data_IF_033795610634
#
_entry.id   IF_033795610634
#
_cell.length_a   1.000
_cell.length_b   1.000
_cell.length_c   1.000
_cell.angle_alpha   90.00
_cell.angle_beta   90.00
_cell.angle_gamma   90.00
#
_symmetry.space_group_name_H-M   'P 1'
#
loop_
_entity.id
_entity.type
_entity.pdbx_description
1 polymer ?
#
# COMPACT_ATOMS: atom_id res chain seq x y z
N UNK A 1 31.83 -16.05 65.83
CA UNK A 1 31.91 -15.16 65.58
C UNK A 1 32.52 -15.30 63.25
N UNK A 2 32.45 -17.49 63.60
CA UNK A 2 32.47 -17.32 62.03
C UNK A 2 30.94 -17.59 61.16
N UNK A 3 29.74 -17.45 61.75
CA UNK A 3 28.77 -17.17 61.01
C UNK A 3 28.08 -16.18 59.89
N UNK A 4 28.67 -15.12 60.53
CA UNK A 4 28.39 -13.54 60.15
C UNK A 4 29.62 -13.01 59.15
N UNK A 5 30.35 -13.90 58.80
CA UNK A 5 31.22 -13.52 57.76
C UNK A 5 30.49 -14.44 56.46
N UNK A 6 29.87 -15.12 56.75
CA UNK A 6 30.03 -16.17 55.37
C UNK A 6 28.27 -15.52 54.76
N UNK A 7 27.53 -14.98 55.51
CA UNK A 7 26.20 -14.45 55.29
C UNK A 7 26.58 -13.08 54.48
N UNK A 8 27.99 -12.43 54.85
CA UNK A 8 28.20 -11.10 53.82
C UNK A 8 28.62 -11.22 52.77
N UNK A 9 29.40 -12.49 52.68
CA UNK A 9 30.52 -12.68 51.19
C UNK A 9 29.73 -13.62 50.36
N UNK A 10 28.32 -14.03 50.83
CA UNK A 10 27.43 -14.57 50.02
C UNK A 10 26.50 -13.12 49.36
N UNK A 11 26.05 -12.59 50.40
CA UNK A 11 25.01 -11.24 49.58
C UNK A 11 26.06 -10.58 48.85
N UNK A 12 26.83 -10.11 49.05
CA UNK A 12 27.41 -9.35 47.76
C UNK A 12 28.08 -9.84 46.88
N UNK A 13 28.36 -11.36 46.69
CA UNK A 13 28.26 -11.95 44.75
C UNK A 13 26.32 -12.43 44.49
N UNK A 14 25.36 -11.96 45.51
CA UNK A 14 24.21 -12.15 44.61
C UNK A 14 24.13 -10.75 44.17
N UNK A 15 24.39 -9.57 44.84
CA UNK A 15 24.12 -8.33 44.17
C UNK A 15 24.94 -8.04 43.14
N UNK A 16 26.35 -8.65 43.11
CA UNK A 16 27.12 -8.62 42.00
C UNK A 16 26.60 -9.08 40.44
N UNK A 17 26.07 -10.24 41.01
CA UNK A 17 25.25 -11.26 39.53
C UNK A 17 24.37 -10.60 39.62
N UNK A 18 22.90 -9.69 40.20
CA UNK A 18 22.21 -9.43 39.76
C UNK A 18 22.45 -8.28 39.22
N UNK A 19 23.34 -7.57 38.97
CA UNK A 19 24.12 -5.89 38.31
C UNK A 19 24.13 -6.21 37.26
N UNK A 20 24.89 -7.43 37.00
CA UNK A 20 25.35 -7.81 35.94
C UNK A 20 24.54 -8.42 34.86
N UNK A 21 23.60 -8.77 36.11
CA UNK A 21 22.04 -9.66 34.86
C UNK A 21 20.98 -8.43 34.59
N UNK A 22 21.12 -7.08 35.38
CA UNK A 22 20.58 -5.91 34.66
C UNK A 22 21.12 -5.50 33.71
N UNK A 23 22.45 -5.56 33.54
CA UNK A 23 23.51 -4.82 32.84
C UNK A 23 23.32 -5.58 31.58
N UNK A 24 22.70 -7.22 31.89
CA UNK A 24 22.94 -7.28 30.25
C UNK A 24 21.39 -7.33 29.74
N UNK A 25 20.71 -7.23 30.47
CA UNK A 25 18.97 -6.79 30.17
C UNK A 25 18.97 -5.86 29.47
N UNK A 26 19.68 -4.53 30.18
CA UNK A 26 19.65 -3.12 29.61
C UNK A 26 20.52 -3.26 27.74
N UNK A 27 21.54 -4.02 28.25
CA UNK A 27 22.27 -4.08 27.25
C UNK A 27 21.34 -4.81 25.64
N UNK A 28 20.68 -5.98 25.89
CA UNK A 28 19.89 -6.34 25.18
C UNK A 28 18.82 -5.78 24.88
N UNK A 29 17.74 -5.23 25.55
CA UNK A 29 16.97 -4.34 25.12
C UNK A 29 17.44 -2.85 24.40
N UNK A 30 18.54 -2.31 25.03
CA UNK A 30 19.15 -1.33 24.03
C UNK A 30 19.80 -1.86 22.58
N UNK A 31 20.30 -3.00 21.89
CA UNK A 31 20.55 -4.05 21.19
C UNK A 31 19.08 -4.40 20.14
N UNK A 32 18.03 -4.76 20.31
CA UNK A 32 16.85 -4.77 20.01
C UNK A 32 16.38 -3.13 19.31
N UNK A 33 16.02 -2.29 20.60
CA UNK A 33 15.75 -1.04 19.70
C UNK A 33 16.61 -0.72 18.84
N UNK A 34 18.21 -0.75 18.88
CA UNK A 34 19.02 -0.40 17.71
C UNK A 34 19.03 -1.07 16.54
N UNK A 35 18.49 -2.29 16.52
CA UNK A 35 18.16 -3.13 15.80
C UNK A 35 16.94 -2.91 14.67
N UNK A 36 16.32 -2.98 15.13
CA UNK A 36 14.74 -2.34 14.96
C UNK A 36 14.79 -1.13 14.74
N UNK A 37 15.24 -0.40 15.05
CA UNK A 37 15.53 1.47 14.32
C UNK A 37 16.51 1.35 13.32
N UNK A 38 17.78 0.29 13.21
CA UNK A 38 18.60 0.19 12.23
C UNK A 38 17.49 -0.56 10.76
N UNK A 39 16.45 -1.42 11.63
CA UNK A 39 15.21 -2.07 10.36
C UNK A 39 14.67 -1.29 10.07
N UNK A 40 14.41 -0.20 10.58
CA UNK A 40 13.57 0.89 10.12
C UNK A 40 13.91 2.15 9.53
N UNK A 41 14.92 2.23 9.78
CA UNK A 41 16.16 3.03 9.02
C UNK A 41 16.29 2.55 7.84
N UNK A 42 16.74 1.18 7.42
CA UNK A 42 16.70 0.37 6.39
C UNK A 42 15.55 0.50 5.38
N UNK A 43 14.31 -0.08 6.09
CA UNK A 43 12.90 0.21 5.19
C UNK A 43 13.35 2.18 4.61
N UNK A 44 13.44 2.81 5.54
CA UNK A 44 13.17 4.04 4.78
C UNK A 44 14.63 4.52 4.17
N UNK A 45 15.59 4.18 4.33
CA UNK A 45 17.10 4.68 3.28
C UNK A 45 16.40 3.88 1.85
N UNK A 46 16.27 2.64 2.04
CA UNK A 46 15.70 1.84 0.52
C UNK A 46 14.57 3.17 -0.13
N UNK A 47 14.11 3.76 0.50
CA UNK A 47 13.38 5.05 0.34
C UNK A 47 13.52 5.98 0.22
N UNK A 48 14.79 6.57 0.78
CA UNK A 48 15.90 7.90 0.24
C UNK A 48 16.84 7.82 -0.56
N UNK A 49 17.39 6.67 -0.87
CA UNK A 49 18.36 6.24 -1.69
C UNK A 49 18.00 5.94 -3.27
N UNK A 50 17.07 5.55 -3.28
CA UNK A 50 16.86 5.21 -4.79
C UNK A 50 16.23 6.34 -6.08
N UNK A 51 17.21 7.46 -5.40
CA UNK A 51 16.67 8.76 -6.46
C UNK A 51 17.32 8.61 -7.90
N UNK A 52 18.89 8.14 -8.01
CA UNK A 52 19.17 7.06 -9.05
C UNK A 52 19.23 5.92 -9.25
N UNK A 53 18.60 5.04 -9.03
CA UNK A 53 18.82 3.25 -9.70
C UNK A 53 18.86 3.41 -11.00
N UNK A 54 19.64 3.31 -11.54
CA UNK A 54 19.57 3.06 -13.03
C UNK A 54 19.24 1.82 -13.82
N UNK A 55 18.81 0.99 -12.82
CA UNK A 55 18.37 -0.50 -13.10
C UNK A 55 16.74 -0.21 -13.29
N UNK A 56 17.07 -0.66 -14.78
CA UNK A 56 15.39 -0.71 -15.11
C UNK A 56 14.42 -1.85 -14.42
N UNK A 57 15.30 -3.11 -14.16
CA UNK A 57 14.10 -4.13 -13.73
C UNK A 57 14.02 -3.78 -11.86
N UNK A 58 14.27 -3.10 -11.09
CA UNK A 58 13.90 -2.29 -9.88
C UNK A 58 13.10 -1.60 -10.34
N UNK A 59 13.00 -0.98 -11.03
CA UNK A 59 11.94 0.27 -11.75
C UNK A 59 10.86 -0.19 -11.90
N UNK A 60 10.66 -1.12 -12.94
CA UNK A 60 9.45 -2.12 -13.39
C UNK A 60 9.00 -3.06 -11.77
N UNK A 61 9.66 -3.42 -11.37
CA UNK A 61 9.33 -4.01 -9.95
C UNK A 61 8.35 -3.12 -9.14
N UNK A 62 8.99 -2.13 -9.14
CA UNK A 62 8.00 -1.28 -8.18
C UNK A 62 6.64 -0.74 -8.65
N UNK A 63 6.60 -0.64 -10.34
CA UNK A 63 5.51 -0.66 -11.12
C UNK A 63 4.67 -1.51 -10.92
N UNK A 64 4.99 -3.04 -10.95
CA UNK A 64 4.33 -4.34 -10.79
C UNK A 64 4.11 -4.01 -9.76
N UNK A 65 4.81 -4.34 -8.39
CA UNK A 65 4.14 -4.21 -7.29
C UNK A 65 2.64 -3.29 -6.79
N UNK A 66 2.82 -2.19 -7.54
CA UNK A 66 1.72 -1.10 -7.50
C UNK A 66 0.42 -1.65 -8.00
N UNK A 67 0.74 -1.78 -9.42
CA UNK A 67 -0.17 -2.64 -10.38
C UNK A 67 -0.84 -3.55 -9.92
N UNK A 68 -0.22 -4.40 -8.82
CA UNK A 68 -0.68 -5.33 -8.64
C UNK A 68 -2.22 -5.66 -7.92
N UNK A 69 -2.52 -3.94 -7.13
CA UNK A 69 -3.45 -3.63 -6.43
C UNK A 69 -4.38 -2.95 -7.26
N UNK A 70 -4.41 -2.36 -8.66
CA UNK A 70 -4.97 -1.58 -10.10
C UNK A 70 -6.54 -2.61 -9.93
N UNK A 71 -7.44 -1.57 -10.01
CA UNK A 71 -8.85 -2.13 -10.37
C UNK A 71 -8.59 -1.53 -12.07
N UNK A 72 -8.85 -2.97 -12.48
CA UNK A 72 -8.84 -2.71 -13.73
C UNK A 72 -9.49 -1.81 -14.92
N UNK A 73 -10.31 -1.69 -13.95
CA UNK A 73 -12.22 -0.67 -14.94
C UNK A 73 -11.48 0.60 -14.69
N UNK A 74 -10.55 1.19 -14.03
CA UNK A 74 -9.78 1.98 -13.81
C UNK A 74 -9.08 2.76 -14.66
N UNK A 75 -7.95 1.89 -15.45
CA UNK A 75 -6.99 1.88 -16.07
C UNK A 75 -7.16 2.77 -17.29
N UNK A 76 -6.13 3.98 -17.13
CA UNK A 76 -6.63 4.87 -18.59
C UNK A 76 -5.49 5.32 -18.59
N UNK A 77 -5.01 4.97 -20.39
CA UNK A 77 -4.07 5.46 -20.80
C UNK A 77 -3.54 7.24 -21.60
N UNK A 78 -3.23 7.25 -22.47
CA UNK A 78 -2.85 8.33 -23.28
C UNK A 78 -4.04 8.82 -23.47
N UNK A 79 -4.06 10.41 -23.15
CA UNK A 79 -5.62 11.34 -23.98
C UNK A 79 -6.60 10.99 -22.99
N UNK A 80 -6.48 10.25 -21.76
CA UNK A 80 -7.59 9.86 -21.24
C UNK A 80 -8.64 9.05 -21.39
N UNK A 81 -7.98 8.43 -22.37
CA UNK A 81 -8.72 6.81 -22.81
C UNK A 81 -8.66 5.60 -22.33
N UNK A 82 -9.75 4.84 -22.25
CA UNK A 82 -9.45 3.91 -21.89
C UNK A 82 -8.14 2.75 -22.01
N UNK A 83 -6.93 2.45 -21.32
CA UNK A 83 -6.25 1.57 -21.92
C UNK A 83 -6.27 0.22 -22.95
N UNK A 84 -6.57 0.52 -23.81
CA UNK A 84 -6.42 -0.21 -24.86
C UNK A 84 -5.47 -0.73 -26.10
N UNK A 85 -4.11 0.08 -26.07
CA UNK A 85 -2.89 0.12 -27.16
C UNK A 85 -2.12 0.82 -26.38
N UNK A 86 -1.22 0.73 -26.72
CA UNK A 86 0.51 1.22 -26.05
C UNK A 86 0.01 1.98 -25.59
N UNK A 87 0.66 2.62 -24.30
CA UNK A 87 0.61 4.03 -23.89
C UNK A 87 2.07 4.23 -23.04
N UNK A 88 2.22 5.71 -22.73
CA UNK A 88 3.49 6.41 -22.54
C UNK A 88 2.49 6.43 -20.85
N UNK A 89 1.90 6.18 -20.67
CA UNK A 89 1.20 7.24 -19.60
C UNK A 89 0.28 6.25 -19.33
N UNK A 90 0.05 6.17 -17.53
CA UNK A 90 -0.66 5.43 -17.35
C UNK A 90 -1.66 5.56 -15.53
N UNK A 91 -2.71 6.68 -16.02
CA UNK A 91 -3.64 6.64 -15.30
C UNK A 91 -4.56 5.13 -14.49
N UNK A 92 -5.01 4.89 -13.08
CA UNK A 92 -5.49 4.01 -12.71
C UNK A 92 -5.63 4.27 -10.79
N UNK A 93 -6.89 3.55 -10.31
CA UNK A 93 -7.01 3.85 -8.84
C UNK A 93 -6.38 2.61 -8.53
N UNK A 94 -5.73 2.46 -7.27
CA UNK A 94 -5.42 1.31 -6.70
C UNK A 94 -6.09 1.08 -5.07
N UNK A 95 -6.57 0.04 -4.36
CA UNK A 95 -7.16 -0.05 -3.52
C UNK A 95 -6.01 0.26 -2.49
N UNK A 96 -6.24 0.88 -1.47
CA UNK A 96 -5.24 1.45 -0.27
C UNK A 96 -5.54 0.49 0.49
N UNK A 97 -4.35 -0.40 0.79
CA UNK A 97 -4.28 -1.40 1.25
C UNK A 97 -3.90 -0.51 3.00
N UNK A 98 -3.06 0.16 3.10
CA UNK A 98 -2.61 1.47 4.68
C UNK A 98 -3.86 1.77 5.20
N UNK A 99 -4.85 1.99 3.97
CA UNK A 99 -6.53 2.44 4.84
C UNK A 99 -6.64 1.13 5.44
N UNK A 100 -7.04 0.18 4.24
CA UNK A 100 -8.15 -1.06 4.85
C UNK A 100 -7.36 -1.87 5.79
N UNK A 101 -6.45 -1.95 6.11
CA UNK A 101 -5.90 -2.83 6.61
C UNK A 101 -4.74 -2.14 8.23
N UNK A 102 -4.83 -0.62 8.02
CA UNK A 102 -4.41 0.06 9.15
C UNK A 102 -3.03 0.26 9.24
N UNK A 103 -2.11 -0.49 8.08
CA UNK A 103 -1.04 -0.28 7.91
C UNK A 103 -0.63 1.85 8.12
N UNK A 104 0.61 1.37 9.04
CA UNK A 104 1.12 2.96 9.13
C UNK A 104 0.17 3.61 10.29
N UNK A 105 -0.31 3.12 10.99
CA UNK A 105 -1.22 3.80 11.99
C UNK A 105 -0.49 2.48 13.33
N UNK A 106 0.62 3.42 13.88
CA UNK A 106 0.92 2.54 15.23
C UNK A 106 0.43 2.27 16.22
N UNK A 107 -0.57 2.85 16.18
CA UNK A 107 -1.61 2.11 17.29
C UNK A 107 -3.13 1.72 17.23
N UNK A 108 -2.93 1.68 15.84
CA UNK A 108 -4.51 1.08 15.88
C UNK A 108 -4.68 -0.02 16.24
N UNK A 109 -5.56 -0.62 16.85
CA UNK A 109 -5.99 -2.01 17.11
C UNK A 109 -6.34 -2.67 16.05
N UNK A 110 -5.44 -3.76 14.86
CA UNK A 110 -5.67 -4.36 13.78
C UNK A 110 -7.15 -5.09 14.66
N UNK A 111 -8.15 -5.47 14.08
CA UNK A 111 -9.03 -6.11 14.51
C UNK A 111 -9.17 -7.76 13.99
N UNK A 112 -8.48 -8.63 15.03
CA UNK A 112 -8.40 -9.97 14.25
C UNK A 112 -9.39 -10.75 14.43
N UNK A 113 -9.73 -12.57 13.35
CA UNK A 113 -10.69 -12.75 13.95
C UNK A 113 -10.24 -14.49 13.99
N UNK A 114 -9.71 -14.93 14.63
CA UNK A 114 -9.15 -15.86 14.11
C UNK A 114 -7.17 -15.35 14.23
N UNK A 115 -6.83 -15.91 12.85
CA UNK A 115 -5.50 -15.81 12.81
C UNK A 115 -5.93 -14.95 11.34
N UNK A 116 -7.28 -14.16 11.29
CA UNK A 116 -7.18 -13.42 9.83
C UNK A 116 -7.23 -11.94 10.12
N UNK A 117 -6.80 -11.28 10.03
CA UNK A 117 -6.36 -9.52 9.50
C UNK A 117 -7.96 -8.84 9.22
N UNK A 118 -8.66 -8.53 10.15
CA UNK A 118 -10.05 -7.82 9.20
C UNK A 118 -9.72 -6.53 9.11
N UNK A 119 -10.56 -5.99 7.79
CA UNK A 119 -10.44 -4.50 7.67
C UNK A 119 -10.59 -3.36 9.23
N UNK A 120 -10.13 -2.80 8.44
CA UNK A 120 -9.80 -1.53 10.00
C UNK A 120 -11.52 -0.38 9.55
N UNK A 121 -10.96 -0.43 8.04
CA UNK A 121 -12.60 -0.12 7.41
C UNK A 121 -14.06 -0.67 7.75
N UNK A 122 -14.72 0.10 7.67
CA UNK A 122 -15.97 -0.47 7.14
C UNK A 122 -16.27 -0.89 6.23
N UNK A 123 -15.80 -1.98 5.35
CA UNK A 123 -16.18 -2.58 4.02
C UNK A 123 -18.01 -2.79 3.63
N UNK A 124 -18.59 -3.88 4.27
CA UNK A 124 -20.10 -3.89 4.36
C UNK A 124 -21.00 -2.81 4.60
N UNK A 125 -21.77 -2.72 3.20
CA UNK A 125 -22.85 -1.92 3.17
C UNK A 125 -24.41 -2.20 3.59
N UNK A 126 -24.96 -1.50 4.41
CA UNK A 126 -26.04 -2.25 5.07
C UNK A 126 -27.49 -1.84 4.23
N UNK A 127 -27.15 -0.18 3.80
CA UNK A 127 -27.93 0.19 2.69
C UNK A 127 -27.60 1.27 2.39
N UNK A 128 -28.37 2.01 1.63
CA UNK A 128 -27.77 2.90 0.93
C UNK A 128 -29.06 4.37 0.93
N UNK A 129 -29.39 5.16 0.69
CA UNK A 129 -30.57 6.48 0.20
C UNK A 129 -29.42 7.57 0.01
N UNK A 130 -29.65 7.90 -1.52
CA UNK A 130 -29.02 8.85 -2.30
C UNK A 130 -27.76 9.14 -2.18
N UNK A 131 -27.12 9.70 -1.57
CA UNK A 131 -25.40 10.03 -1.29
C UNK A 131 -24.73 9.02 0.25
N UNK A 132 -25.79 8.66 1.03
CA UNK A 132 -25.68 8.03 1.90
C UNK A 132 -25.46 6.63 2.47
N UNK A 133 -24.40 6.33 2.74
CA UNK A 133 -24.14 4.67 3.05
C UNK A 133 -24.85 4.77 4.29
N UNK A 134 -25.58 3.57 4.72
CA UNK A 134 -25.32 2.98 5.81
C UNK A 134 -24.74 1.13 6.33
N UNK A 135 -24.02 1.67 7.46
CA UNK A 135 -23.27 0.95 8.12
C UNK A 135 -23.74 0.05 9.43
N UNK A 136 -23.62 -0.93 9.65
CA UNK A 136 -24.04 -1.82 11.14
C UNK A 136 -23.26 -1.16 12.40
N UNK A 137 -22.14 -0.87 11.91
CA UNK A 137 -20.97 -0.49 12.37
C UNK A 137 -20.11 0.54 11.82
N UNK A 138 -19.64 1.79 11.68
CA UNK A 138 -18.65 2.40 10.67
C UNK A 138 -17.71 2.63 11.58
N UNK A 139 -16.17 2.37 10.71
CA UNK A 139 -15.10 2.59 11.32
C UNK A 139 -14.48 3.20 10.13
N UNK A 140 -12.71 3.73 10.93
CA UNK A 140 -11.68 3.74 9.74
C UNK A 140 -11.50 4.80 8.84
N UNK A 141 -12.92 5.18 8.24
CA UNK A 141 -13.07 5.99 6.99
C UNK A 141 -12.79 7.32 7.60
N UNK A 142 -11.95 7.97 6.53
CA UNK A 142 -11.61 9.75 6.97
C UNK A 142 -12.36 10.59 5.81
N UNK A 143 -12.63 12.05 6.40
CA UNK A 143 -12.97 12.95 5.32
C UNK A 143 -12.01 13.10 4.06
N UNK A 144 -12.66 13.36 3.40
CA UNK A 144 -12.51 13.54 2.03
C UNK A 144 -11.40 12.12 1.19
N UNK A 145 -11.40 11.54 1.97
CA UNK A 145 -10.75 10.26 1.76
C UNK A 145 -12.05 9.42 0.30
N UNK A 146 -10.84 8.73 -0.99
CA UNK A 146 -11.73 8.58 -2.21
C UNK A 146 -12.10 6.72 -1.79
N UNK A 147 -13.13 6.45 -2.53
CA UNK A 147 -13.51 4.89 -2.38
C UNK A 147 -14.44 4.57 -3.56
N UNK A 148 -14.15 3.40 -4.11
CA UNK A 148 -14.60 2.37 -4.48
C UNK A 148 -15.92 1.83 -4.07
N UNK A 149 -17.26 1.52 -5.18
CA UNK A 149 -18.46 0.68 -4.06
C UNK A 149 -18.38 -0.14 -5.35
N UNK A 150 -18.43 -1.13 -5.22
CA UNK A 150 -18.73 -2.75 -5.45
C UNK A 150 -20.49 -2.14 -5.25
N UNK A 151 -21.10 -2.41 -6.91
CA UNK A 151 -22.67 -2.68 -6.65
C UNK A 151 -23.22 -3.55 -7.82
N UNK A 152 -24.31 -4.42 -7.15
CA UNK A 152 -25.07 -5.10 -7.92
C UNK A 152 -26.42 -4.29 -8.52
N UNK A 153 -26.57 -3.76 -10.40
CA UNK A 153 -25.58 -4.55 -11.20
C UNK A 153 -24.13 -3.66 -10.92
N UNK A 154 -23.64 -4.30 -11.87
CA UNK A 154 -22.00 -3.55 -11.51
C UNK A 154 -21.87 -2.60 -12.43
N UNK A 155 -21.56 -1.28 -11.86
CA UNK A 155 -21.12 -0.37 -12.69
C UNK A 155 -20.08 0.19 -12.95
N UNK A 156 -20.45 1.33 -14.31
CA UNK A 156 -18.59 1.65 -14.37
C UNK A 156 -18.22 2.17 -13.51
N UNK A 157 -16.65 2.27 -13.39
CA UNK A 157 -15.82 2.80 -12.39
C UNK A 157 -15.82 4.00 -12.37
N UNK A 158 -16.14 4.50 -10.95
CA UNK A 158 -16.92 5.98 -10.71
C UNK A 158 -16.24 5.62 -9.16
N UNK A 159 -14.71 7.07 -9.25
CA UNK A 159 -14.29 7.14 -7.53
C UNK A 159 -15.53 8.30 -6.87
N UNK A 160 -15.67 7.68 -6.31
CA UNK A 160 -16.54 8.81 -4.86
C UNK A 160 -15.55 8.86 -3.55
N UNK A 161 -16.14 11.02 -3.22
CA UNK A 161 -15.22 11.06 -2.14
C UNK A 161 -16.26 11.50 -1.34
N UNK A 162 -15.78 10.73 0.22
CA UNK A 162 -16.13 11.17 1.26
C UNK A 162 -17.07 12.85 1.49
N UNK A 163 -17.79 12.99 1.92
CA UNK A 163 -18.18 14.36 2.19
C UNK A 163 -18.63 14.89 3.69
N UNK A 164 -18.69 13.85 4.43
CA UNK A 164 -19.48 13.50 5.81
C UNK A 164 -19.40 12.05 6.62
N UNK A 165 -19.06 11.90 7.26
CA UNK A 165 -19.20 10.96 8.53
C UNK A 165 -19.72 11.40 9.74
N UNK A 166 -20.87 10.29 10.09
CA UNK A 166 -21.28 10.09 10.81
C UNK A 166 -21.50 8.58 11.53
N UNK A 167 -22.20 8.59 12.97
CA UNK A 167 -21.80 7.76 13.94
C UNK A 167 -21.93 6.17 12.99
N UNK A 168 -22.56 6.13 11.95
CA UNK A 168 -22.99 4.92 11.21
C UNK A 168 -23.42 5.36 10.24
N UNK A 169 -22.98 6.34 9.29
CA UNK A 169 -23.23 6.47 7.67
C UNK A 169 -22.01 7.46 7.16
N UNK A 170 -21.31 7.52 5.64
CA UNK A 170 -20.99 7.98 4.68
C UNK A 170 -21.89 8.61 3.96
N UNK A 171 -21.64 9.88 3.65
CA UNK A 171 -22.11 11.22 2.85
C UNK A 171 -20.96 11.40 1.70
N UNK A 172 -21.19 10.62 0.85
CA UNK A 172 -21.02 10.93 -0.38
C UNK A 172 -20.95 12.49 -1.05
N UNK A 173 -19.61 12.72 -2.28
CA UNK A 173 -20.15 13.68 -3.54
C UNK A 173 -21.16 13.59 -4.13
N UNK A 174 -21.45 12.28 -4.63
CA UNK A 174 -22.45 11.98 -5.71
C UNK A 174 -23.55 10.97 -5.25
N UNK A 175 -24.38 10.53 -5.74
CA UNK A 175 -25.45 9.47 -5.69
C UNK A 175 -25.06 7.86 -6.00
N UNK A 176 -24.93 7.00 -6.06
CA UNK A 176 -24.74 5.55 -6.12
C UNK A 176 -25.77 5.29 -7.76
N UNK A 177 -25.41 4.80 -8.74
CA UNK A 177 -26.66 4.22 -9.92
C UNK A 177 -27.16 3.18 -9.26
N UNK A 178 -26.96 2.44 -8.42
CA UNK A 178 -27.29 1.17 -8.47
C UNK A 178 -26.98 0.60 -6.99
N UNK A 179 -27.74 -0.26 -6.28
CA UNK A 179 -27.25 -0.65 -4.84
C UNK A 179 -25.60 -1.52 -4.58
N UNK A 180 -24.83 0.08 -3.72
CA UNK A 180 -23.74 -0.75 -3.55
C UNK A 180 -24.03 -1.73 -2.30
N UNK A 181 -23.18 -2.47 -2.30
CA UNK A 181 -22.51 -3.48 -0.90
C UNK A 181 -21.45 -4.02 -0.63
N UNK A 182 -20.82 -3.17 -1.42
CA UNK A 182 -19.21 -3.22 -0.74
C UNK A 182 -18.76 -1.52 -1.00
N UNK A 183 -17.62 -1.30 0.18
CA UNK A 183 -16.43 0.10 -0.28
C UNK A 183 -15.46 0.26 -0.20
N UNK A 184 -14.69 0.04 -1.02
CA UNK A 184 -13.63 -0.19 -0.85
C UNK A 184 -12.53 1.29 -0.97
N UNK A 185 -11.91 1.21 -0.04
CA UNK A 185 -10.62 2.87 0.14
C UNK A 185 -9.57 2.57 -1.16
N UNK A 186 -9.76 3.86 -1.93
CA UNK A 186 -9.08 3.56 -3.26
C UNK A 186 -7.90 4.99 -2.91
N UNK A 187 -6.58 4.75 -3.89
CA UNK A 187 -5.88 5.61 -4.07
C UNK A 187 -5.63 5.83 -5.78
N UNK A 188 -5.95 7.40 -6.20
CA UNK A 188 -5.54 7.37 -7.49
C UNK A 188 -4.05 7.48 -7.76
N UNK A 189 -3.62 6.57 -9.03
CA UNK A 189 -2.12 7.06 -9.24
C UNK A 189 -1.75 7.42 -10.76
N UNK A 190 -0.78 7.98 -10.97
CA UNK A 190 -0.58 8.33 -12.10
C UNK A 190 1.11 8.36 -12.72
N UNK A 191 1.58 7.68 -13.76
CA UNK A 191 2.82 7.03 -14.19
C UNK A 191 2.98 7.40 -15.38
N UNK A 192 3.65 8.75 -15.61
CA UNK A 192 4.32 8.98 -16.78
C UNK A 192 5.56 9.21 -17.32
N UNK A 193 5.78 9.38 -18.47
CA UNK A 193 6.95 9.96 -18.61
C UNK A 193 7.16 11.31 -19.21
N UNK A 194 7.75 11.56 -19.01
CA UNK A 194 7.98 13.21 -19.00
C UNK A 194 9.67 13.73 -18.70
N UNK A 195 9.57 14.25 -19.77
CA UNK A 195 11.36 15.32 -19.97
C UNK A 195 12.36 13.97 -19.83
N UNK A 196 12.40 13.12 -19.86
CA UNK A 196 13.13 11.94 -19.70
C UNK A 196 13.42 11.39 -18.25
N UNK A 197 12.37 11.65 -17.57
CA UNK A 197 11.83 11.20 -15.91
C UNK A 197 10.42 10.28 -16.01
N UNK A 198 10.74 9.28 -15.81
CA UNK A 198 9.40 8.36 -15.04
C UNK A 198 8.55 8.97 -14.17
N UNK A 199 7.81 9.51 -13.72
CA UNK A 199 7.13 10.38 -12.60
C UNK A 199 5.92 8.97 -12.26
N UNK A 200 5.88 8.77 -11.20
CA UNK A 200 5.32 8.29 -10.27
C UNK A 200 4.01 9.31 -9.36
N UNK A 201 3.23 9.57 -9.57
CA UNK A 201 2.57 10.64 -9.01
C UNK A 201 3.07 11.86 -9.28
N UNK A 202 3.70 12.13 -8.49
CA UNK A 202 4.81 13.55 -8.06
C UNK A 202 6.16 13.42 -7.88
N UNK A 203 6.94 12.21 -7.90
CA UNK A 203 8.05 11.68 -7.20
C UNK A 203 8.40 10.87 -8.41
N UNK A 204 9.73 11.04 -8.66
CA UNK A 204 10.47 10.81 -9.82
C UNK A 204 10.73 9.12 -9.62
N UNK A 205 10.86 8.33 -10.18
CA UNK A 205 10.96 7.07 -10.03
C UNK A 205 12.48 6.90 -10.69
N UNK A 206 12.33 7.34 -11.96
CA UNK A 206 13.72 6.80 -12.54
C UNK A 206 14.22 8.34 -13.72
N UNK A 207 15.37 8.41 -13.76
CA UNK A 207 16.24 9.70 -14.59
C UNK A 207 16.47 8.57 -15.87
N UNK A 208 16.56 9.53 -16.78
CA UNK A 208 17.40 9.80 -18.14
C UNK A 208 17.12 7.98 -18.62
N UNK A 209 15.34 8.73 -18.58
CA UNK A 209 14.30 7.55 -19.30
C UNK A 209 14.52 7.66 -20.68
N UNK A 210 14.92 6.82 -21.61
CA UNK A 210 14.60 6.64 -23.25
C UNK A 210 13.32 6.71 -23.67
N UNK A 211 12.76 5.47 -23.56
CA UNK A 211 11.50 4.78 -23.34
C UNK A 211 10.64 4.23 -22.79
N UNK A 212 9.69 4.41 -22.36
CA UNK A 212 8.82 3.62 -21.85
C UNK A 212 7.17 3.24 -22.34
N UNK A 213 6.65 1.96 -22.04
CA UNK A 213 6.05 1.73 -22.99
C UNK A 213 4.92 0.69 -21.64
N UNK A 214 3.39 0.96 -22.16
CA UNK A 214 2.35 0.10 -21.02
C UNK A 214 1.72 -0.53 -22.13
N UNK A 215 1.83 -1.73 -22.43
CA UNK A 215 0.69 -2.35 -22.90
C UNK A 215 -0.69 -3.33 -22.31
N UNK A 216 -1.98 -3.65 -22.69
CA UNK A 216 -2.66 -4.02 -22.07
C UNK A 216 -2.86 -5.32 -23.13
N UNK A 217 -2.99 -6.71 -22.75
CA UNK A 217 -3.36 -8.14 -23.01
C UNK A 217 -4.23 -8.33 -22.54
N UNK A 218 -5.20 -8.39 -23.25
CA UNK A 218 -6.29 -9.27 -22.76
C UNK A 218 -6.59 -10.56 -23.09
N UNK A 219 -6.86 -11.34 -22.14
CA UNK A 219 -7.08 -12.87 -21.84
C UNK A 219 -8.14 -13.35 -21.47
N UNK A 220 -8.70 -14.54 -21.70
CA UNK A 220 -9.72 -15.19 -21.01
C UNK A 220 -9.91 -15.41 -19.39
N UNK A 221 -8.34 -15.09 -19.13
CA UNK A 221 -8.72 -15.16 -17.55
C UNK A 221 -8.55 -13.99 -17.02
N UNK A 222 -7.95 -12.87 -17.45
CA UNK A 222 -7.90 -11.83 -17.10
C UNK A 222 -6.82 -10.38 -17.54
N UNK A 223 -6.42 -9.51 -17.34
CA UNK A 223 -5.52 -8.64 -18.32
C UNK A 223 -4.28 -9.02 -18.11
N UNK A 224 -3.34 -9.31 -18.59
CA UNK A 224 -2.04 -8.84 -18.26
C UNK A 224 -1.41 -7.51 -18.54
N UNK A 225 -0.91 -6.70 -18.14
CA UNK A 225 -0.03 -5.49 -18.57
C UNK A 225 1.36 -5.98 -18.83
N UNK A 226 1.69 -5.79 -19.84
CA UNK A 226 3.21 -5.46 -20.39
C UNK A 226 3.93 -4.17 -19.89
N UNK A 227 4.54 -4.53 -19.86
CA UNK A 227 5.59 -2.81 -19.18
C UNK A 227 7.30 -3.08 -20.10
N UNK A 228 7.78 -2.01 -20.78
CA UNK A 228 8.80 -2.11 -21.15
C UNK A 228 9.12 -0.88 -20.28
N UNK A 229 10.75 -0.56 -20.40
CA UNK A 229 11.52 0.68 -19.80
C UNK A 229 12.84 0.87 -20.13
N UNK A 230 13.25 1.82 -21.22
CA UNK A 230 14.55 1.15 -21.81
C UNK A 230 15.58 3.26 -20.85
N UNK A 231 16.45 2.94 -19.96
CA UNK A 231 17.10 3.84 -19.52
C UNK A 231 18.68 4.28 -20.11
N UNK A 232 18.91 5.09 -20.00
CA UNK A 232 19.95 5.64 -20.58
C UNK A 232 21.47 5.31 -19.12
N UNK A 233 22.69 4.62 -19.33
CA UNK A 233 23.53 4.47 -18.65
C UNK A 233 24.77 4.79 -19.19
N UNK A 234 25.58 5.17 -18.21
CA UNK A 234 26.98 6.14 -18.65
C UNK A 234 27.80 4.95 -20.02
N UNK A 235 27.58 3.51 -20.46
CA UNK A 235 27.88 3.04 -21.24
C UNK A 235 27.05 2.16 -22.24
N UNK A 236 25.69 2.22 -22.07
CA UNK A 236 25.02 1.73 -22.90
C UNK A 236 23.58 1.96 -22.40
N UNK A 237 22.59 1.89 -23.60
CA UNK A 237 20.99 1.37 -23.35
C UNK A 237 21.06 0.68 -22.44
N UNK A 238 19.88 0.68 -21.51
CA UNK A 238 19.57 -0.73 -20.71
C UNK A 238 17.96 -0.73 -20.87
N UNK A 239 17.16 -1.97 -21.26
CA UNK A 239 16.18 -1.77 -21.25
C UNK A 239 15.44 -3.32 -20.45
N UNK A 240 14.61 -3.24 -20.48
CA UNK A 240 13.67 -4.45 -19.31
C UNK A 240 12.29 -4.33 -19.72
N UNK A 241 11.54 -5.86 -19.68
CA UNK A 241 10.44 -5.82 -20.02
C UNK A 241 9.86 -6.45 -18.92
N UNK A 242 8.81 -5.99 -18.15
CA UNK A 242 8.20 -7.35 -17.40
C UNK A 242 6.67 -6.79 -16.67
N UNK A 243 5.64 -7.26 -16.20
CA UNK A 243 4.42 -7.26 -16.62
C UNK A 243 3.86 -7.77 -14.94
N UNK A 244 2.11 -7.59 -14.82
CA UNK A 244 1.76 -8.14 -13.88
C UNK A 244 0.19 -8.26 -14.25
N UNK A 245 -0.30 -9.35 -13.62
CA UNK A 245 -1.86 -10.24 -14.05
C UNK A 245 -2.72 -9.19 -13.14
N UNK A 246 -3.80 -8.77 -13.75
CA UNK A 246 -4.97 -8.27 -12.94
C UNK A 246 -6.14 -8.48 -12.80
N UNK A 247 -6.77 -9.39 -12.14
CA UNK A 247 -8.00 -9.92 -11.50
C UNK A 247 -8.90 -9.37 -11.18
N UNK A 248 -10.21 -9.62 -11.92
CA UNK A 248 -11.27 -9.11 -11.03
C UNK A 248 -11.46 -9.15 -9.80
N UNK A 249 -11.81 -8.09 -9.10
CA UNK A 249 -11.70 -7.93 -7.88
C UNK A 249 -12.95 -8.32 -6.95
N UNK A 250 -14.07 -9.22 -8.04
CA UNK A 250 -14.98 -9.66 -7.68
C UNK A 250 -15.13 -10.97 -7.34
N UNK A 251 -13.97 -11.42 -8.11
CA UNK A 251 -14.46 -13.18 -8.02
C UNK A 251 -13.42 -13.38 -6.90
N UNK A 252 -12.66 -13.15 -5.79
CA UNK A 252 -11.61 -13.22 -4.92
C UNK A 252 -12.07 -12.97 -3.63
N UNK A 253 -13.40 -12.31 -3.38
CA UNK A 253 -13.85 -11.80 -1.93
C UNK A 253 -15.37 -12.01 -1.63
N UNK A 254 -15.84 -13.20 -2.43
CA UNK A 254 -17.07 -14.12 -2.08
C UNK A 254 -16.52 -15.73 -1.83
#
# INVERSE_FOLDING_TARGET
MHKILHYFRSTQRAFSLFEVVVSIVILGVIGIICSSMLLHMSKNLTYTRSLNDPNAHIILAKIENLLQYAIIESLIGDGGVPLSVASSSLMFAAIDEQSLLGGGYKNAPSPMQGDTLLPLVSINIQSHHDTSLYFTTLKGWQLQQQLYLVTQPKEVFTPYTITRIHTQTLVLDKTPQHTPYLALPIQSHSIELRDNILWLDKAPLAFDVLSFSIKPLSFSQGIFIELHLCVATSLKEHCESGGVWLDEIVENML
#
